data_IF_339270946648
#
_entry.id   IF_339270946648
#
_cell.length_a   1.000
_cell.length_b   1.000
_cell.length_c   1.000
_cell.angle_alpha   90.00
_cell.angle_beta   90.00
_cell.angle_gamma   90.00
#
_symmetry.space_group_name_H-M   'P 1'
#
loop_
_entity.id
_entity.type
_entity.pdbx_description
1 polymer ?
#
# COMPACT_ATOMS: atom_id res chain seq x y z
N UNK A 1 -10.11 27.69 1.71
CA UNK A 1 -10.15 26.66 2.58
C UNK A 1 -10.33 25.21 2.38
N UNK A 2 -11.39 24.66 1.46
CA UNK A 2 -11.26 23.15 1.18
C UNK A 2 -10.13 22.87 0.09
N UNK A 3 -10.16 23.45 -0.74
CA UNK A 3 -9.09 23.40 -1.78
C UNK A 3 -7.78 23.52 -1.58
N UNK A 4 -7.33 24.68 -0.24
CA UNK A 4 -5.94 25.01 0.29
C UNK A 4 -5.96 23.47 0.86
N UNK A 5 -6.46 22.96 1.81
CA UNK A 5 -6.50 21.82 2.62
C UNK A 5 -6.03 20.47 1.58
N UNK A 6 -7.20 20.20 0.58
CA UNK A 6 -6.64 19.14 -0.44
C UNK A 6 -5.38 19.42 -1.08
N UNK A 7 -4.78 20.50 -1.61
CA UNK A 7 -3.29 21.18 -2.07
C UNK A 7 -2.22 20.05 -1.33
N UNK A 8 -2.51 20.76 -0.12
CA UNK A 8 -1.76 20.68 0.80
C UNK A 8 -1.26 19.12 1.48
N UNK A 9 -2.68 17.94 1.59
CA UNK A 9 -2.82 16.88 1.29
C UNK A 9 -2.55 16.28 0.39
N UNK A 10 -2.12 16.49 -1.07
CA UNK A 10 -1.88 15.84 -2.08
C UNK A 10 -0.31 16.44 -2.14
N UNK A 11 0.45 17.01 -1.68
CA UNK A 11 2.02 17.56 -1.48
C UNK A 11 2.32 16.71 -0.87
N UNK A 12 2.14 16.73 0.39
CA UNK A 12 2.88 15.60 1.80
C UNK A 12 2.45 14.39 1.38
N UNK A 13 0.83 14.03 0.32
CA UNK A 13 1.37 12.14 0.08
C UNK A 13 2.76 12.57 -1.14
N UNK A 14 2.78 13.27 -2.29
CA UNK A 14 3.98 13.21 -2.86
C UNK A 14 4.87 12.81 -2.18
N UNK A 15 5.73 13.81 -0.88
CA UNK A 15 6.59 13.66 -0.47
C UNK A 15 6.48 12.79 0.34
N UNK A 16 5.88 11.64 0.97
CA UNK A 16 6.01 10.97 1.49
C UNK A 16 6.16 9.82 0.57
N UNK A 17 5.37 9.52 -0.70
CA UNK A 17 5.84 8.58 -1.40
C UNK A 17 7.48 8.57 -2.25
N UNK A 18 7.54 10.23 -2.86
CA UNK A 18 9.27 9.86 -2.93
C UNK A 18 10.10 9.85 -1.62
N UNK A 19 9.70 9.79 -0.64
CA UNK A 19 10.91 9.37 0.72
C UNK A 19 10.76 7.81 1.04
N UNK A 20 9.88 7.28 0.16
CA UNK A 20 9.62 5.67 0.52
C UNK A 20 8.66 5.33 1.75
N UNK A 21 7.95 6.17 2.66
CA UNK A 21 7.54 6.36 3.35
C UNK A 21 6.12 6.06 3.08
N UNK A 22 5.81 4.94 1.89
CA UNK A 22 4.56 4.60 1.88
C UNK A 22 3.18 4.14 2.79
N UNK A 23 4.02 3.86 3.77
CA UNK A 23 2.85 3.38 5.09
C UNK A 23 2.16 4.22 5.67
N UNK A 24 2.99 5.37 5.71
CA UNK A 24 2.46 6.75 6.11
C UNK A 24 0.87 7.30 5.25
N UNK A 25 0.63 7.52 4.19
CA UNK A 25 -0.34 7.41 3.20
C UNK A 25 -1.72 7.43 3.93
N UNK A 26 -1.77 6.09 4.40
CA UNK A 26 -3.38 5.90 5.27
C UNK A 26 -3.63 6.52 6.79
N UNK A 27 -2.75 6.61 7.29
CA UNK A 27 -2.04 7.56 8.73
C UNK A 27 -2.57 8.92 8.49
N UNK A 28 -1.99 9.58 7.25
CA UNK A 28 -2.10 10.77 6.13
C UNK A 28 -3.69 10.54 6.02
N UNK A 29 -4.05 9.96 5.51
CA UNK A 29 -5.47 10.07 5.22
C UNK A 29 -6.65 10.25 5.78
N UNK A 30 -6.47 9.69 7.21
CA UNK A 30 -6.99 9.41 8.00
C UNK A 30 -7.18 10.66 9.10
N UNK A 31 -6.28 11.20 9.00
CA UNK A 31 -5.59 12.44 10.11
C UNK A 31 -6.86 13.62 9.48
N UNK A 32 -6.89 13.81 8.35
CA UNK A 32 -6.91 14.80 7.30
C UNK A 32 -8.61 14.53 7.17
N UNK A 33 -8.89 13.61 6.92
CA UNK A 33 -10.81 12.91 6.65
C UNK A 33 -11.52 11.75 7.43
N UNK A 34 -10.87 11.79 8.97
CA UNK A 34 -11.44 11.06 9.99
C UNK A 34 -13.00 10.34 9.75
N UNK A 35 -13.89 11.17 9.04
CA UNK A 35 -15.38 10.48 9.32
C UNK A 35 -15.64 9.64 7.87
N UNK A 36 -14.52 10.00 6.89
CA UNK A 36 -14.65 9.62 5.41
C UNK A 36 -13.69 8.04 5.49
N UNK A 37 -12.48 8.49 6.17
CA UNK A 37 -11.76 7.08 6.50
C UNK A 37 -12.51 6.45 7.86
N UNK A 38 -13.06 6.31 8.42
CA UNK A 38 -13.50 5.94 9.87
C UNK A 38 -14.94 4.95 9.67
N UNK A 39 -15.24 3.79 10.06
CA UNK A 39 -16.41 3.14 10.72
C UNK A 39 -16.10 2.13 9.01
N UNK A 40 -17.45 1.70 8.82
CA UNK A 40 -17.58 -0.09 8.14
C UNK A 40 -17.28 0.68 6.41
N UNK A 41 -17.53 1.68 6.12
CA UNK A 41 -17.36 1.62 4.48
C UNK A 41 -15.65 1.49 4.20
N UNK A 42 -14.89 2.19 5.07
CA UNK A 42 -13.43 2.00 5.24
C UNK A 42 -12.96 0.81 5.03
N UNK A 43 -13.74 0.15 5.85
CA UNK A 43 -13.31 -1.68 6.37
C UNK A 43 -13.61 -2.44 5.08
N UNK A 44 -14.51 -1.82 5.05
CA UNK A 44 -14.79 -2.81 3.23
C UNK A 44 -14.40 -2.36 2.32
N UNK A 45 -13.76 -1.73 1.83
CA UNK A 45 -12.93 -0.94 1.25
C UNK A 45 -11.41 -0.88 1.33
N UNK A 46 -11.11 -1.37 2.70
CA UNK A 46 -9.61 -2.32 2.53
C UNK A 46 -9.70 -3.62 2.34
N UNK A 47 -10.40 -4.05 2.87
CA UNK A 47 -10.87 -5.74 2.72
C UNK A 47 -10.99 -5.88 1.07
N UNK A 48 -11.54 -5.11 0.50
CA UNK A 48 -12.64 -5.76 -1.26
C UNK A 48 -11.36 -5.41 -1.83
N UNK A 49 -11.11 -3.94 -1.84
CA UNK A 49 -9.83 -3.76 -2.79
C UNK A 49 -8.73 -3.39 -2.33
N UNK A 50 -7.96 -3.79 -1.52
CA UNK A 50 -6.66 -3.73 -1.08
C UNK A 50 -6.67 -5.23 -0.59
N UNK A 51 -7.02 -5.77 0.82
CA UNK A 51 -6.46 -7.15 1.25
C UNK A 51 -6.55 -8.13 0.23
N UNK A 52 -8.06 -8.24 0.19
CA UNK A 52 -8.05 -9.39 -0.94
C UNK A 52 -7.35 -9.97 -2.11
N UNK A 53 -7.08 -8.16 -2.78
CA UNK A 53 -6.57 -8.05 -4.35
C UNK A 53 -5.06 -8.40 -3.70
N UNK A 54 -4.63 -8.05 -2.61
CA UNK A 54 -3.32 -8.09 -2.08
C UNK A 54 -3.12 -9.98 -2.18
N UNK A 55 -3.75 -10.50 -1.51
CA UNK A 55 -3.50 -12.31 -1.51
C UNK A 55 -3.41 -12.93 -2.64
N UNK A 56 -4.40 -12.63 -3.65
CA UNK A 56 -4.35 -12.95 -5.17
C UNK A 56 -3.66 -12.38 -6.18
N UNK A 57 -2.66 -11.25 -5.61
CA UNK A 57 -1.49 -10.58 -6.26
C UNK A 57 -0.28 -11.68 -5.88
N UNK A 58 -0.17 -11.92 -4.77
CA UNK A 58 0.98 -12.66 -3.85
C UNK A 58 0.68 -13.80 -4.41
N UNK A 59 -0.23 -14.73 -4.26
CA UNK A 59 -0.20 -15.86 -4.56
C UNK A 59 0.31 -15.97 -6.53
N UNK A 60 -0.46 -15.15 -7.38
CA UNK A 60 -0.42 -15.50 -8.69
C UNK A 60 1.35 -15.10 -8.75
N UNK A 61 1.63 -13.75 -8.21
CA UNK A 61 2.90 -13.20 -7.99
C UNK A 61 4.23 -14.94 -7.43
N UNK A 62 4.09 -15.53 -7.00
CA UNK A 62 4.87 -16.81 -6.27
C UNK A 62 5.70 -17.73 -7.71
N UNK A 63 5.00 -18.05 -8.25
CA UNK A 63 5.68 -18.61 -9.33
C UNK A 63 6.42 -18.12 -10.51
N UNK A 64 6.08 -16.79 -10.61
CA UNK A 64 6.59 -15.47 -11.43
C UNK A 64 7.99 -15.71 -10.69
N UNK A 65 7.87 -15.13 -9.30
CA UNK A 65 9.10 -14.59 -8.69
C UNK A 65 10.08 -15.99 -8.00
N UNK A 66 9.40 -17.21 -8.44
CA UNK A 66 10.55 -18.34 -7.94
C UNK A 66 11.08 -18.78 -9.69
N UNK A 67 10.70 -18.36 -10.70
CA UNK A 67 11.58 -18.32 -12.03
C UNK A 67 12.75 -17.09 -12.02
N UNK A 68 12.48 -16.30 -11.30
CA UNK A 68 13.51 -14.88 -11.05
C UNK A 68 13.54 -14.16 -12.28
N UNK A 69 13.77 -13.00 -12.41
CA UNK A 69 13.93 -12.37 -13.35
C UNK A 69 12.72 -11.21 -13.92
N UNK A 70 11.80 -10.94 -13.20
CA UNK A 70 10.49 -10.28 -12.90
C UNK A 70 10.79 -8.75 -12.31
N UNK A 71 10.09 -7.93 -12.99
CA UNK A 71 9.78 -6.95 -12.38
C UNK A 71 8.35 -6.72 -12.50
N UNK A 72 8.13 -6.76 -10.56
CA UNK A 72 6.02 -6.71 -10.60
C UNK A 72 6.09 -4.93 -9.94
N UNK A 73 5.24 -4.24 -10.94
CA UNK A 73 5.12 -2.64 -10.39
C UNK A 73 4.10 -2.71 -9.86
N UNK A 74 3.83 -2.55 -8.83
CA UNK A 74 1.98 -2.36 -7.88
C UNK A 74 2.34 -0.66 -7.18
N UNK A 75 0.68 -0.47 -7.05
CA UNK A 75 0.39 0.29 -6.34
C UNK A 75 0.72 0.60 -4.93
N UNK A 76 0.89 1.74 -4.33
CA UNK A 76 2.26 2.37 -3.25
C UNK A 76 1.06 1.54 -2.02
N UNK A 77 -0.38 1.61 -2.08
CA UNK A 77 -1.55 0.70 -0.83
C UNK A 77 -1.25 -0.80 -0.71
N UNK A 78 -0.55 -0.79 -1.86
CA UNK A 78 -0.52 -2.53 -1.78
C UNK A 78 0.71 -2.97 -1.14
N UNK A 79 1.44 -2.18 -0.55
CA UNK A 79 3.06 -2.59 -0.17
C UNK A 79 3.32 -2.89 1.68
N UNK A 80 2.19 -1.82 2.26
CA UNK A 80 2.43 -1.75 3.77
C UNK A 80 1.55 -2.85 4.55
N UNK A 81 1.66 -2.87 5.73
CA UNK A 81 0.96 -3.43 6.46
C UNK A 81 0.74 -5.12 6.64
N UNK A 82 0.11 -5.92 7.46
CA UNK A 82 0.00 -7.15 8.04
C UNK A 82 -0.69 -7.58 7.00
N UNK A 83 -1.24 -7.48 5.74
CA UNK A 83 -2.10 -7.87 4.75
C UNK A 83 -0.98 -7.70 3.44
N UNK A 84 -0.13 -6.52 3.25
CA UNK A 84 0.36 -6.00 2.26
C UNK A 84 1.39 -7.10 1.63
N UNK A 85 1.93 -6.76 0.34
CA UNK A 85 2.25 -7.65 -1.09
C UNK A 85 3.63 -7.99 0.35
N UNK A 86 4.31 -7.15 0.90
CA UNK A 86 6.11 -7.43 1.38
C UNK A 86 5.48 -8.63 2.05
N UNK A 87 4.58 -8.31 3.41
CA UNK A 87 4.46 -9.42 4.44
C UNK A 87 3.96 -10.43 3.88
N UNK A 88 3.05 -10.42 3.00
CA UNK A 88 2.36 -11.93 2.02
C UNK A 88 3.32 -12.45 1.50
N UNK A 89 4.68 -11.90 0.70
CA UNK A 89 5.80 -12.54 -0.08
C UNK A 89 6.60 -13.20 1.07
N UNK A 90 7.04 -12.30 2.22
CA UNK A 90 7.69 -13.34 3.34
C UNK A 90 7.31 -14.12 4.03
N UNK A 91 5.82 -13.98 4.28
CA UNK A 91 4.92 -15.56 4.67
C UNK A 91 5.10 -16.38 3.87
N UNK A 92 5.24 -16.49 2.57
CA UNK A 92 5.51 -17.09 1.44
C UNK A 92 7.08 -17.76 1.82
N UNK A 93 7.88 -17.07 2.22
CA UNK A 93 9.22 -17.35 2.19
C UNK A 93 10.21 -16.89 1.16
N UNK A 94 9.92 -15.81 0.46
CA UNK A 94 10.93 -15.06 -0.23
C UNK A 94 11.07 -13.93 0.64
N UNK A 95 12.44 -13.56 0.59
CA UNK A 95 13.51 -12.37 1.01
C UNK A 95 12.48 -11.50 0.60
N UNK A 96 12.53 -10.33 0.92
CA UNK A 96 11.95 -8.71 0.81
C UNK A 96 12.65 -7.95 1.34
N UNK A 97 13.51 -7.23 -0.03
CA UNK A 97 14.31 -6.09 0.77
C UNK A 97 14.25 -4.60 -0.08
N UNK A 98 14.66 -3.73 1.22
CA UNK A 98 14.42 -2.60 -0.12
C UNK A 98 15.31 -2.31 -0.78
N UNK A 99 15.43 -2.03 -1.56
CA UNK A 99 16.68 -1.62 -3.05
C UNK A 99 16.78 -0.20 -3.04
N UNK A 100 18.10 -0.12 -2.32
CA UNK A 100 18.31 1.46 -2.82
C UNK A 100 19.44 1.63 -3.98
N UNK A 101 19.44 2.69 -4.60
CA UNK A 101 20.08 2.89 -5.77
C UNK A 101 21.18 4.17 -5.38
#
# INVERSE_FOLDING_TARGET
QLSDMTDSMMETTKLLYLQGETGMLLPLVRAYSPRTYSGKGYAEFQELLVSRRNHTMAERAAQYLEQGNVFMAVGALHLAGEQGLVNLLRHQGFKVEAVSG
#
